data_IF_923315451859
#
_entry.id   IF_923315451859
#
_cell.length_a   1.000
_cell.length_b   1.000
_cell.length_c   1.000
_cell.angle_alpha   90.00
_cell.angle_beta   90.00
_cell.angle_gamma   90.00
#
_symmetry.space_group_name_H-M   'P 1'
#
loop_
_entity.id
_entity.type
_entity.pdbx_description
1 polymer ?
#
# COMPACT_ATOMS: atom_id res chain seq x y z
N UNK A 1 -5.55 16.76 12.71
CA UNK A 1 -6.82 15.75 12.84
C UNK A 1 -6.85 14.72 11.74
N UNK A 2 -6.32 13.86 11.48
CA UNK A 2 -6.40 12.77 10.65
C UNK A 2 -7.58 12.34 10.04
N UNK A 3 -7.79 11.79 8.63
CA UNK A 3 -8.59 11.79 7.90
C UNK A 3 -8.47 10.65 7.11
N UNK A 4 -8.85 9.13 7.65
CA UNK A 4 -8.38 7.70 6.99
C UNK A 4 -9.19 8.00 5.69
N UNK A 5 -8.53 7.85 4.71
CA UNK A 5 -9.52 7.77 2.91
C UNK A 5 -8.74 6.38 2.67
N UNK A 6 -10.06 5.74 2.20
CA UNK A 6 -9.63 4.24 1.63
C UNK A 6 -10.10 4.46 0.68
N UNK A 7 -9.36 4.76 -0.33
CA UNK A 7 -10.00 4.34 -1.80
C UNK A 7 -10.23 3.28 -2.51
N UNK A 8 -11.38 2.68 -2.61
CA UNK A 8 -11.57 1.59 -3.28
C UNK A 8 -11.41 1.69 -4.98
N UNK A 9 -11.06 1.10 -5.89
CA UNK A 9 -11.22 0.90 -7.05
C UNK A 9 -12.32 1.40 -7.71
N UNK A 10 -11.73 3.23 -8.18
CA UNK A 10 -12.83 4.08 -8.38
C UNK A 10 -12.49 5.06 -9.57
N UNK A 11 -13.07 5.48 -10.55
CA UNK A 11 -12.63 6.80 -11.89
C UNK A 11 -12.17 7.93 -10.48
N UNK A 12 -10.61 8.50 -10.96
CA UNK A 12 -9.53 9.25 -10.47
C UNK A 12 -10.18 10.67 -10.72
N UNK A 13 -11.09 10.58 -11.36
CA UNK A 13 -12.08 12.17 -11.39
C UNK A 13 -13.39 12.42 -9.79
N UNK A 14 -12.79 11.39 -8.92
CA UNK A 14 -14.11 11.51 -8.19
C UNK A 14 -13.01 11.93 -7.09
N UNK A 15 -12.05 11.35 -6.95
CA UNK A 15 -10.93 11.39 -5.53
C UNK A 15 -10.52 12.50 -5.43
N UNK A 16 -9.81 13.28 -6.69
CA UNK A 16 -9.35 14.61 -6.55
C UNK A 16 -10.15 15.94 -6.22
N UNK A 17 -12.04 15.87 -6.86
CA UNK A 17 -13.08 16.55 -6.23
C UNK A 17 -13.28 16.45 -4.55
N UNK A 18 -12.74 15.17 -4.03
CA UNK A 18 -13.40 14.83 -2.55
C UNK A 18 -12.13 15.45 -2.21
N UNK A 19 -11.16 15.04 -2.35
CA UNK A 19 -9.88 15.87 -1.28
C UNK A 19 -9.91 17.52 -1.32
N UNK A 20 -10.39 18.49 -2.60
CA UNK A 20 -10.08 19.31 -2.97
C UNK A 20 -11.47 19.78 -1.91
N UNK A 21 -12.70 19.80 -2.00
CA UNK A 21 -14.02 19.75 -1.71
C UNK A 21 -13.91 19.99 0.23
N UNK A 22 -12.90 18.96 0.74
CA UNK A 22 -13.28 18.46 1.93
C UNK A 22 -12.02 18.50 2.38
N UNK A 23 -10.95 18.45 2.53
CA UNK A 23 -9.62 17.95 3.36
C UNK A 23 -8.77 19.44 3.11
N UNK A 24 -9.51 20.70 3.14
CA UNK A 24 -8.48 22.45 3.17
C UNK A 24 -8.22 22.40 4.83
N UNK A 25 -6.86 22.32 4.97
CA UNK A 25 -6.41 22.26 6.58
C UNK A 25 -5.78 21.26 7.15
N UNK A 26 -6.51 19.59 6.62
CA UNK A 26 -6.68 18.49 7.08
C UNK A 26 -5.44 17.81 6.73
N UNK A 27 -4.84 17.12 7.59
CA UNK A 27 -3.74 15.89 6.82
C UNK A 27 -4.37 14.79 6.64
N UNK A 28 -4.50 13.89 5.05
CA UNK A 28 -4.63 13.34 4.50
C UNK A 28 -3.43 12.22 4.11
N UNK A 29 -3.97 10.68 5.37
CA UNK A 29 -3.73 9.25 4.91
C UNK A 29 -4.22 8.74 4.18
N UNK A 30 -4.08 8.01 3.19
CA UNK A 30 -4.20 7.03 2.45
C UNK A 30 -4.01 5.56 2.64
N UNK A 31 -4.98 4.76 2.37
CA UNK A 31 -4.38 3.29 2.75
C UNK A 31 -4.42 2.54 1.27
N UNK A 32 -3.39 1.78 0.90
CA UNK A 32 -3.78 1.06 -0.42
C UNK A 32 -2.80 0.30 -0.34
N UNK A 33 -3.11 -0.63 -1.55
CA UNK A 33 -1.92 -1.94 -1.87
C UNK A 33 -1.26 -1.39 -3.30
N UNK A 34 -1.69 -0.06 -3.84
CA UNK A 34 -0.99 0.80 -5.27
C UNK A 34 -0.80 -0.13 -6.16
N UNK A 35 -1.20 -1.59 -6.25
CA UNK A 35 -1.62 -2.56 -7.75
C UNK A 35 -2.95 -2.11 -8.35
N UNK A 36 -2.12 -0.53 -8.82
CA UNK A 36 -2.83 0.52 -9.79
C UNK A 36 -2.11 1.17 -11.32
N UNK A 37 -2.34 1.20 -11.91
CA UNK A 37 -2.30 2.51 -13.13
C UNK A 37 -1.12 3.59 -12.47
N UNK A 38 -0.29 4.17 -12.65
CA UNK A 38 0.74 4.81 -12.21
C UNK A 38 -0.15 6.08 -12.50
N UNK A 39 -0.76 5.96 -13.13
CA UNK A 39 -1.22 8.22 -13.23
C UNK A 39 -1.97 7.69 -12.86
N UNK A 40 -2.98 6.85 -11.92
CA UNK A 40 -3.67 7.19 -10.46
C UNK A 40 -2.74 7.83 -9.10
N UNK A 41 -1.70 7.03 -8.96
CA UNK A 41 -1.07 7.37 -7.88
C UNK A 41 -0.36 8.62 -8.17
N UNK A 42 -0.11 9.00 -9.03
CA UNK A 42 0.72 10.36 -9.88
C UNK A 42 -0.81 11.22 -9.29
N UNK A 43 -2.05 11.19 -9.86
CA UNK A 43 -3.01 12.30 -9.79
C UNK A 43 -3.26 12.98 -8.23
N UNK A 44 -3.02 11.80 -7.16
CA UNK A 44 -3.74 12.07 -6.11
C UNK A 44 -2.04 12.48 -5.11
N UNK A 45 -0.82 11.94 -5.59
CA UNK A 45 0.52 12.02 -4.79
C UNK A 45 0.48 12.99 -4.20
N UNK A 46 0.64 14.39 -4.30
CA UNK A 46 1.04 15.63 -4.15
C UNK A 46 -0.17 15.97 -2.95
N UNK A 47 -1.06 15.62 -2.84
CA UNK A 47 -2.32 15.85 -2.08
C UNK A 47 -2.23 14.94 -0.80
N UNK A 48 -1.74 13.72 -1.00
CA UNK A 48 -1.77 12.83 0.70
C UNK A 48 0.00 13.49 0.91
N UNK A 49 -0.63 13.55 2.64
CA UNK A 49 0.63 13.63 3.66
C UNK A 49 1.49 12.25 4.28
N UNK A 50 0.69 11.18 4.27
CA UNK A 50 0.84 10.06 4.40
C UNK A 50 0.20 8.80 3.36
N UNK A 51 1.32 7.92 3.42
CA UNK A 51 1.19 6.89 2.79
C UNK A 51 0.62 5.38 3.64
N UNK A 52 -0.05 4.18 3.62
CA UNK A 52 -0.07 3.44 4.43
C UNK A 52 -0.12 2.42 3.60
N UNK A 53 0.75 1.47 3.04
CA UNK A 53 1.20 0.70 1.75
C UNK A 53 0.62 -0.54 1.99
N UNK A 54 -0.20 -1.78 2.23
CA UNK A 54 0.40 -2.83 2.09
C UNK A 54 1.01 -3.66 1.14
N UNK A 55 2.07 -4.56 1.56
CA UNK A 55 2.59 -4.72 0.75
C UNK A 55 2.54 -6.28 1.05
N UNK A 56 2.11 -7.13 0.16
CA UNK A 56 1.52 -8.48 0.66
C UNK A 56 2.63 -9.18 0.31
N UNK A 57 3.67 -9.12 0.00
CA UNK A 57 5.06 -10.20 -0.65
C UNK A 57 5.11 -9.71 -2.27
N UNK A 58 6.96 -9.26 -2.21
CA UNK A 58 7.24 -9.05 -3.33
C UNK A 58 7.83 -10.31 -4.46
N UNK A 59 7.58 -11.45 -3.62
CA UNK A 59 7.56 -12.68 -4.20
C UNK A 59 6.45 -12.95 -5.71
N UNK A 60 6.68 -12.70 -6.80
CA UNK A 60 5.66 -12.14 -7.46
C UNK A 60 4.77 -13.71 -7.57
N UNK A 61 4.94 -15.08 -7.48
CA UNK A 61 4.21 -16.30 -7.42
C UNK A 61 3.11 -16.25 -6.26
N UNK A 62 3.94 -15.61 -5.11
CA UNK A 62 2.72 -16.20 -4.25
C UNK A 62 1.66 -14.52 -3.85
N UNK A 63 2.26 -13.66 -4.78
CA UNK A 63 1.32 -12.70 -4.82
C UNK A 63 0.32 -13.01 -5.88
N UNK A 64 0.71 -13.17 -6.65
CA UNK A 64 -0.32 -14.12 -7.64
C UNK A 64 -1.06 -14.88 -7.30
N UNK A 65 -0.75 -15.61 -6.46
CA UNK A 65 -1.69 -16.88 -5.85
C UNK A 65 -2.59 -16.36 -5.09
N UNK A 66 -2.25 -15.56 -4.16
CA UNK A 66 -3.13 -14.98 -3.13
C UNK A 66 -3.83 -13.59 -4.46
N UNK A 67 -3.52 -13.13 -5.23
CA UNK A 67 -4.00 -12.12 -5.50
C UNK A 67 -4.81 -11.74 -6.81
N UNK A 68 -4.84 -13.06 -7.61
CA UNK A 68 -4.75 -13.52 -9.02
C UNK A 68 -4.31 -12.50 -10.01
N UNK A 69 -3.74 -11.25 -9.44
CA UNK A 69 -2.96 -10.15 -10.03
C UNK A 69 -0.94 -10.37 -10.10
N UNK A 70 -0.84 -10.09 -11.30
CA UNK A 70 0.96 -9.52 -10.90
C UNK A 70 1.38 -8.28 -9.82
N UNK A 71 2.55 -8.35 -9.32
CA UNK A 71 2.88 -7.26 -8.87
C UNK A 71 3.91 -5.96 -9.38
N UNK A 72 4.61 -6.28 -10.66
CA UNK A 72 4.52 -5.05 -11.52
C UNK A 72 4.72 -3.89 -11.08
N UNK A 73 3.08 -3.75 -11.24
CA UNK A 73 2.42 -2.31 -10.96
C UNK A 73 3.21 -1.82 -9.40
N UNK A 74 3.02 -2.88 -8.40
CA UNK A 74 3.13 -2.37 -7.10
C UNK A 74 4.82 -2.51 -7.23
N UNK A 75 5.84 -3.19 -7.46
CA UNK A 75 6.75 -2.58 -7.79
C UNK A 75 7.42 -1.16 -8.59
N UNK A 76 6.83 -1.06 -9.64
CA UNK A 76 7.11 0.66 -10.51
C UNK A 76 6.19 1.32 -9.46
N UNK A 77 5.48 1.59 -9.02
CA UNK A 77 4.79 2.26 -8.14
C UNK A 77 5.67 2.58 -6.68
N UNK A 78 5.96 1.91 -6.01
CA UNK A 78 6.85 1.89 -4.93
C UNK A 78 8.29 2.74 -5.61
N UNK A 79 8.85 2.50 -6.55
CA UNK A 79 10.17 3.15 -7.24
C UNK A 79 9.43 4.77 -7.10
N UNK A 80 8.56 4.67 -7.35
CA UNK A 80 7.65 6.24 -8.09
C UNK A 80 8.04 7.35 -6.61
N UNK A 81 7.46 5.88 -5.52
CA UNK A 81 7.07 6.76 -4.16
C UNK A 81 8.32 7.25 -3.53
N UNK A 82 9.46 6.45 -3.78
CA UNK A 82 10.71 6.14 -3.03
C UNK A 82 11.80 7.65 -3.60
N UNK A 83 11.15 7.39 -4.80
CA UNK A 83 12.00 8.36 -5.61
C UNK A 83 11.44 10.12 -5.46
N UNK A 84 10.16 10.40 -4.99
CA UNK A 84 9.26 11.46 -5.34
C UNK A 84 9.10 12.03 -3.48
N UNK A 85 8.71 11.18 -2.94
CA UNK A 85 8.23 10.91 -1.56
C UNK A 85 8.81 10.36 -0.67
N UNK A 86 9.47 9.88 -0.09
CA UNK A 86 10.28 8.80 0.08
C UNK A 86 9.65 8.95 2.11
N UNK A 87 9.52 10.49 2.35
CA UNK A 87 9.20 10.53 4.27
C UNK A 87 7.69 10.00 3.97
N UNK A 88 6.73 10.23 3.26
CA UNK A 88 5.45 9.95 3.10
C UNK A 88 5.13 8.31 3.27
N UNK A 89 6.02 7.70 3.26
CA UNK A 89 6.07 5.99 3.31
C UNK A 89 5.49 5.14 4.49
N UNK A 90 4.39 4.49 4.85
CA UNK A 90 4.36 3.48 5.36
C UNK A 90 4.48 2.38 5.18
N UNK A 91 4.79 1.20 5.00
CA UNK A 91 4.93 0.06 4.57
C UNK A 91 4.23 -1.02 5.94
N UNK A 92 3.12 -1.80 5.40
CA UNK A 92 2.59 -3.15 6.05
C UNK A 92 3.19 -3.82 5.47
N UNK A 93 3.31 -5.20 5.99
CA UNK A 93 3.77 -5.99 5.17
C UNK A 93 2.72 -7.12 6.31
N UNK A 94 0.88 -8.22 5.95
CA UNK A 94 0.63 -8.78 6.26
C UNK A 94 1.19 -10.27 5.94
N UNK A 95 1.02 -10.69 7.19
CA UNK A 95 1.48 -12.16 7.28
C UNK A 95 0.29 -12.98 7.08
N UNK A 96 -0.35 -13.54 6.01
CA UNK A 96 -1.22 -14.02 5.56
C UNK A 96 -1.29 -15.50 5.72
N UNK A 97 -1.98 -16.20 6.25
CA UNK A 97 -2.30 -17.93 6.24
C UNK A 97 -2.61 -18.11 5.19
N UNK A 98 -1.39 -19.53 5.19
CA UNK A 98 -1.88 -19.97 3.61
C UNK A 98 -1.01 -19.51 2.68
N UNK A 99 -0.70 -18.23 2.52
CA UNK A 99 0.31 -17.91 1.20
C UNK A 99 1.48 -17.45 1.64
N UNK A 100 1.50 -16.59 2.91
CA UNK A 100 3.31 -16.40 2.84
C UNK A 100 3.54 -16.36 4.67
N UNK A 101 4.87 -17.17 4.60
CA UNK A 101 5.14 -17.18 6.28
C UNK A 101 6.16 -16.17 7.06
N UNK A 102 6.77 -16.49 7.84
CA UNK A 102 7.58 -15.19 8.32
C UNK A 102 8.72 -15.01 7.83
N UNK A 103 9.44 -16.13 7.07
CA UNK A 103 10.72 -16.51 6.39
C UNK A 103 9.90 -15.05 4.69
N UNK A 104 8.94 -14.98 4.48
CA UNK A 104 8.72 -14.32 3.01
C UNK A 104 8.74 -13.02 3.74
N UNK A 105 7.72 -13.09 5.08
CA UNK A 105 7.63 -11.66 5.12
C UNK A 105 9.04 -10.97 5.71
N UNK A 106 9.99 -11.56 6.24
CA UNK A 106 11.06 -11.07 6.52
C UNK A 106 11.93 -11.03 5.33
N UNK A 107 11.42 -11.51 4.03
CA UNK A 107 12.76 -11.64 2.82
C UNK A 107 11.80 -10.41 2.19
N UNK A 108 10.58 -9.82 2.37
CA UNK A 108 10.05 -9.05 1.54
C UNK A 108 10.33 -7.63 2.50
N UNK A 109 10.48 -7.48 3.76
CA UNK A 109 10.88 -6.13 4.60
C UNK A 109 12.51 -6.18 3.88
N UNK A 110 13.24 -7.16 3.82
CA UNK A 110 14.70 -6.94 3.35
C UNK A 110 14.56 -6.26 1.79
N UNK A 111 13.92 -6.49 1.11
CA UNK A 111 13.65 -6.22 -0.15
C UNK A 111 13.37 -4.67 -0.36
N UNK A 112 12.47 -4.43 0.59
CA UNK A 112 12.07 -2.96 0.64
C UNK A 112 12.82 -1.81 1.57
N UNK A 113 13.40 -2.31 2.64
CA UNK A 113 14.35 -1.72 3.08
C UNK A 113 15.79 -1.26 2.21
N UNK A 114 15.92 -2.48 0.72
CA UNK A 114 17.29 -2.05 -0.08
C UNK A 114 16.86 -1.37 -0.89
N UNK A 115 15.31 -1.08 -0.63
CA UNK A 115 14.50 -0.12 -1.89
C UNK A 115 14.58 1.07 -0.81
N UNK A 116 15.23 1.83 0.23
CA UNK A 116 15.37 2.37 0.36
C UNK A 116 14.24 3.22 1.80
N UNK A 117 13.10 1.98 2.03
CA UNK A 117 11.95 2.01 2.76
C UNK A 117 12.54 2.04 4.22
N UNK A 118 12.15 2.92 5.10
CA UNK A 118 12.52 2.73 6.42
C UNK A 118 11.15 2.51 7.52
N UNK A 119 9.86 2.88 7.27
CA UNK A 119 8.78 2.61 8.23
C UNK A 119 8.04 1.59 7.47
N UNK A 120 8.60 -0.17 8.02
CA UNK A 120 8.12 -0.96 7.58
C UNK A 120 7.86 -2.00 9.18
N UNK A 121 5.93 -2.12 8.99
CA UNK A 121 5.81 -3.35 9.83
C UNK A 121 5.19 -4.63 9.35
N UNK A 122 5.39 -5.37 10.24
CA UNK A 122 5.11 -6.73 9.76
C UNK A 122 4.00 -6.80 10.63
N UNK A 123 2.64 -7.38 10.22
CA UNK A 123 1.61 -7.83 11.27
C UNK A 123 1.03 -8.98 11.11
N UNK A 124 0.68 -9.63 11.84
CA UNK A 124 -0.38 -11.19 11.64
C UNK A 124 -1.79 -10.39 11.10
N UNK A 125 -2.40 -11.09 10.01
CA UNK A 125 -3.64 -10.62 8.86
C UNK A 125 -4.47 -11.06 9.06
N UNK A 126 -5.76 -10.41 10.01
CA UNK A 126 -6.72 -10.85 9.97
C UNK A 126 -8.32 -10.56 9.45
N UNK A 127 -8.03 -11.74 8.53
CA UNK A 127 -9.59 -11.55 7.76
C UNK A 127 -10.59 -12.04 8.64
N UNK A 128 -11.92 -11.10 8.66
CA UNK A 128 -12.79 -10.65 9.39
C UNK A 128 -13.83 -12.13 9.81
N UNK A 129 -13.22 -13.47 9.00
CA UNK A 129 -14.03 -14.42 9.26
C UNK A 129 -13.30 -14.37 11.25
N UNK A 130 -14.37 -14.91 12.10
CA UNK A 130 -13.74 -15.56 13.27
C UNK A 130 -12.90 -16.90 13.18
N UNK A 131 -12.08 -17.05 13.66
CA UNK A 131 -11.27 -18.71 13.80
C UNK A 131 -12.02 -19.37 14.91
N UNK A 132 -13.38 -19.18 14.36
CA UNK A 132 -14.23 -20.18 15.48
C UNK A 132 -14.72 -21.58 14.54
N UNK A 133 -14.01 -22.58 15.04
CA UNK A 133 -14.42 -24.05 15.04
C UNK A 133 -12.58 -24.46 15.79
#
# INVERSE_FOLDING_TARGET
MWKRIIIPDWPLKKSEMFIDSYCDGINIAMETAINVPRENLEAVMDRIDRFFIDVKTLNGRIYREYTGKDNDQVLQNLQLLVDKCPEKIGIRVPMIKGYNDRADCEQTKRLLTEMGIEDIEIFKYRTGLSDEV
#
